data_IF_450597988801
#
_entry.id   IF_450597988801
#
_cell.length_a   1.000
_cell.length_b   1.000
_cell.length_c   1.000
_cell.angle_alpha   90.00
_cell.angle_beta   90.00
_cell.angle_gamma   90.00
#
_symmetry.space_group_name_H-M   'P 1'
#
loop_
_entity.id
_entity.type
_entity.pdbx_description
1 polymer ?
#
# COMPACT_ATOMS: atom_id res chain seq x y z
N UNK A 1 -4.07 23.17 1.76
CA UNK A 1 -2.54 21.83 1.29
C UNK A 1 -3.26 20.88 0.55
N UNK A 2 -3.50 21.58 -0.80
CA UNK A 2 -4.10 20.72 -2.21
C UNK A 2 -2.84 19.66 -2.73
N UNK A 3 -2.83 18.47 -1.94
CA UNK A 3 -1.85 17.69 -2.14
C UNK A 3 -2.77 15.95 -2.58
N UNK A 4 -2.05 16.09 -4.16
CA UNK A 4 -2.71 14.76 -4.81
C UNK A 4 -2.18 13.49 -3.18
N UNK A 5 -3.49 12.80 -3.30
CA UNK A 5 -3.36 11.58 -2.31
C UNK A 5 -3.48 9.99 -3.26
N UNK A 6 -2.62 9.37 -3.42
CA UNK A 6 -2.90 8.08 -3.92
C UNK A 6 -2.97 7.02 -2.96
N UNK A 7 -3.75 6.33 -3.24
CA UNK A 7 -4.07 4.57 -2.61
C UNK A 7 -4.11 3.89 -3.10
N UNK A 8 -2.91 3.19 -2.82
CA UNK A 8 -2.57 1.64 -3.23
C UNK A 8 -3.54 0.34 -2.07
N UNK A 9 -4.44 -0.12 -3.27
CA UNK A 9 -5.25 -1.53 -2.03
C UNK A 9 -4.69 -2.86 -2.40
N UNK A 10 -4.30 -3.50 -1.51
CA UNK A 10 -3.34 -4.73 -1.27
C UNK A 10 -4.32 -5.89 -2.67
N UNK A 11 -3.59 -6.48 -3.29
CA UNK A 11 -4.16 -7.06 -4.74
C UNK A 11 -4.07 -8.87 -4.02
N UNK A 12 -4.72 -9.12 -3.22
CA UNK A 12 -5.48 -10.43 -2.39
C UNK A 12 -6.32 -11.22 -2.90
N UNK A 13 -6.58 -12.61 -3.52
CA UNK A 13 -7.47 -13.40 -4.32
C UNK A 13 -8.62 -12.93 -3.17
N UNK A 14 -9.99 -12.60 -3.28
CA UNK A 14 -11.07 -12.32 -2.84
C UNK A 14 -11.56 -13.38 -2.01
N UNK A 15 -11.41 -14.66 -1.96
CA UNK A 15 -12.12 -15.96 -1.03
C UNK A 15 -10.91 -16.08 0.17
N UNK A 16 -9.45 -15.25 -0.16
CA UNK A 16 -9.05 -14.57 1.38
C UNK A 16 -8.76 -13.63 2.19
N UNK A 17 -9.42 -12.40 1.45
CA UNK A 17 -9.62 -11.14 1.87
C UNK A 17 -9.87 -10.96 3.24
N UNK A 18 -11.41 -11.97 4.01
CA UNK A 18 -11.21 -11.75 5.29
C UNK A 18 -9.82 -12.47 6.60
N UNK A 19 -9.46 -13.60 5.90
CA UNK A 19 -8.55 -14.36 6.14
C UNK A 19 -7.31 -13.94 6.16
N UNK A 20 -6.53 -12.78 5.37
CA UNK A 20 -5.77 -12.27 5.52
C UNK A 20 -5.29 -11.03 6.31
N UNK A 21 -4.30 -10.47 6.40
CA UNK A 21 -3.92 -9.25 7.47
C UNK A 21 -2.45 -8.48 6.76
N UNK A 22 -2.55 -7.42 6.30
CA UNK A 22 -1.58 -6.51 5.80
C UNK A 22 -0.12 -6.54 6.91
N UNK A 23 0.74 -6.51 6.58
CA UNK A 23 2.06 -6.86 7.64
C UNK A 23 3.02 -5.69 7.06
N UNK A 24 2.95 -5.44 6.22
CA UNK A 24 3.86 -4.28 4.94
C UNK A 24 3.51 -4.31 3.98
N UNK A 25 4.12 -2.85 3.67
CA UNK A 25 4.18 -2.77 2.06
C UNK A 25 5.86 -2.49 1.31
N UNK A 26 6.45 -3.09 0.74
CA UNK A 26 7.64 -3.31 0.05
C UNK A 26 7.63 -1.97 -1.47
N UNK A 27 7.97 -1.35 -1.46
CA UNK A 27 8.38 -0.74 -2.55
C UNK A 27 9.86 -1.19 -3.37
N UNK A 28 9.79 -1.13 -4.65
CA UNK A 28 10.95 -1.38 -5.93
C UNK A 28 11.97 -1.35 -5.32
N UNK A 29 12.39 -0.63 -4.54
CA UNK A 29 13.58 -0.11 -4.12
C UNK A 29 14.01 -0.63 -2.64
N UNK A 30 12.66 -1.83 -2.43
CA UNK A 30 13.44 -2.38 -0.84
C UNK A 30 13.23 -1.68 0.52
N UNK A 31 12.35 -0.38 0.01
CA UNK A 31 11.74 0.08 1.29
C UNK A 31 10.54 -0.57 1.88
N UNK A 32 10.90 -0.60 3.17
CA UNK A 32 9.37 -1.37 3.91
C UNK A 32 9.17 -0.47 4.84
N UNK A 33 7.61 -0.65 4.62
CA UNK A 33 6.74 0.64 5.10
C UNK A 33 5.53 -0.35 5.57
N UNK A 34 5.56 0.05 7.35
CA UNK A 34 4.89 -0.71 8.08
C UNK A 34 3.55 -0.10 8.89
N UNK A 35 2.36 -1.11 9.33
CA UNK A 35 1.38 -0.43 10.26
C UNK A 35 2.03 0.77 11.16
N UNK A 36 1.19 1.88 11.29
CA UNK A 36 1.90 2.66 12.11
C UNK A 36 3.46 3.27 12.50
N UNK A 37 3.84 2.98 11.13
CA UNK A 37 5.42 4.29 10.81
C UNK A 37 5.16 4.96 9.81
N UNK A 38 4.94 6.41 10.46
CA UNK A 38 5.26 7.70 9.64
C UNK A 38 6.48 7.95 8.78
N UNK A 39 6.90 7.03 8.19
CA UNK A 39 7.81 7.79 7.21
C UNK A 39 7.93 9.03 6.40
N UNK A 40 8.24 10.23 7.41
CA UNK A 40 8.52 11.56 5.87
C UNK A 40 7.45 12.13 6.06
N UNK A 41 5.97 11.63 6.80
CA UNK A 41 4.28 12.25 6.46
C UNK A 41 4.44 11.97 4.89
N UNK A 42 5.21 11.53 4.18
CA UNK A 42 4.65 10.72 2.73
C UNK A 42 3.93 9.28 2.57
N UNK A 43 4.24 8.44 3.60
CA UNK A 43 3.82 7.36 3.63
C UNK A 43 3.19 6.92 4.89
N UNK A 44 1.92 6.15 4.52
CA UNK A 44 1.03 5.83 5.43
C UNK A 44 0.05 4.41 5.73
N UNK A 45 0.57 3.45 6.45
CA UNK A 45 0.10 2.04 5.86
C UNK A 45 -1.34 1.99 7.22
N UNK A 46 -2.58 2.05 6.62
CA UNK A 46 -3.26 2.17 7.71
C UNK A 46 -3.99 1.08 7.92
N UNK A 47 -4.75 1.29 9.23
CA UNK A 47 -5.36 -0.05 10.06
C UNK A 47 -5.99 -1.20 9.30
N UNK A 48 -6.24 -0.49 8.18
CA UNK A 48 -7.28 -1.59 7.22
C UNK A 48 -6.45 -2.28 6.20
N UNK A 49 -4.82 -1.77 6.15
CA UNK A 49 -3.48 -2.58 5.35
C UNK A 49 -3.59 -1.49 3.77
N UNK A 50 -4.40 -0.57 3.85
CA UNK A 50 -4.06 0.25 2.78
C UNK A 50 -3.05 1.34 2.71
N UNK A 51 -1.99 1.36 1.29
CA UNK A 51 -1.51 2.47 1.91
C UNK A 51 -1.40 3.79 1.31
N UNK A 52 -1.71 4.52 1.99
CA UNK A 52 -1.73 6.23 1.84
C UNK A 52 -0.19 6.62 1.33
N UNK A 53 -0.39 7.67 -0.13
CA UNK A 53 0.96 8.34 -0.45
C UNK A 53 0.52 9.96 -0.87
N UNK A 54 0.80 10.61 0.37
CA UNK A 54 0.32 11.93 0.65
C UNK A 54 1.21 12.83 -0.57
N UNK A 55 0.91 13.87 -0.95
CA UNK A 55 1.34 14.79 -1.97
C UNK A 55 1.86 13.91 -2.76
N UNK A 56 1.37 12.83 -3.94
CA UNK A 56 2.13 11.99 -4.57
C UNK A 56 2.22 13.16 -6.40
N UNK A 57 3.54 12.66 -6.49
CA UNK A 57 3.56 13.35 -7.71
C UNK A 57 3.97 12.22 -8.99
N UNK A 58 4.47 12.69 -10.04
CA UNK A 58 4.97 12.01 -11.31
C UNK A 58 5.64 10.97 -10.78
N UNK A 59 6.45 11.30 -10.01
CA UNK A 59 8.06 10.14 -9.62
C UNK A 59 7.54 9.44 -8.61
N UNK A 60 6.37 9.10 -7.93
CA UNK A 60 5.25 8.18 -6.96
C UNK A 60 4.67 7.26 -8.50
N UNK A 61 4.48 7.89 -9.48
CA UNK A 61 3.42 6.96 -10.56
C UNK A 61 4.25 5.92 -11.31
N UNK A 62 5.64 6.12 -11.09
CA UNK A 62 6.36 4.83 -11.70
C UNK A 62 6.98 4.06 -10.28
N UNK A 63 6.75 4.06 -9.88
CA UNK A 63 7.10 3.12 -8.54
C UNK A 63 6.09 2.14 -8.25
N UNK A 64 6.32 1.03 -7.75
CA UNK A 64 5.96 -0.51 -7.45
C UNK A 64 5.89 -0.81 -6.58
N UNK A 65 4.84 -1.30 -5.86
CA UNK A 65 4.41 -2.03 -4.61
C UNK A 65 4.26 -3.35 -4.72
N UNK A 66 4.95 -3.67 -3.68
CA UNK A 66 4.00 -5.27 -3.33
C UNK A 66 3.58 -5.35 -2.13
N UNK A 67 2.39 -5.45 -1.42
CA UNK A 67 2.25 -6.23 -0.34
C UNK A 67 2.54 -6.98 0.48
N UNK A 68 2.97 -7.43 1.76
CA UNK A 68 3.03 -8.43 1.97
C UNK A 68 1.72 -8.47 3.47
N UNK A 69 1.22 -10.24 3.30
CA UNK A 69 0.15 -10.37 3.91
C UNK A 69 0.45 -12.15 4.94
N UNK A 70 -0.26 -11.79 6.07
CA UNK A 70 -0.17 -12.92 6.53
C UNK A 70 -1.98 -13.71 6.77
N UNK A 71 -1.83 -15.08 6.62
CA UNK A 71 -2.86 -15.48 6.52
C UNK A 71 -3.08 -16.50 8.11
N UNK A 72 -4.57 -15.58 8.57
CA UNK A 72 -4.87 -15.61 10.04
C UNK A 72 -4.77 -17.29 10.69
N UNK A 73 -5.04 -17.74 10.34
CA UNK A 73 -5.69 -19.51 10.52
C UNK A 73 -4.48 -19.91 10.51
N UNK A 74 -3.25 -19.72 9.56
CA UNK A 74 -2.00 -20.49 8.99
C UNK A 74 -1.10 -20.05 9.80
N UNK A 75 -1.26 -19.16 9.61
CA UNK A 75 -0.16 -17.94 9.77
C UNK A 75 0.78 -17.83 9.26
N UNK A 76 0.73 -18.30 7.53
CA UNK A 76 1.24 -18.33 6.34
C UNK A 76 1.52 -17.17 5.92
N UNK A 77 2.58 -16.57 5.43
CA UNK A 77 2.70 -15.39 4.58
C UNK A 77 2.88 -15.39 3.15
N UNK A 78 2.47 -14.53 2.14
CA UNK A 78 2.38 -14.36 1.38
C UNK A 78 2.56 -13.19 0.89
N UNK A 79 3.40 -12.74 -0.67
CA UNK A 79 2.86 -11.40 -0.98
C UNK A 79 2.29 -11.80 -2.18
N UNK A 80 1.97 -10.44 -2.47
CA UNK A 80 0.84 -10.23 -3.86
C UNK A 80 1.41 -9.70 -4.75
N UNK A 81 1.10 -10.02 -5.91
CA UNK A 81 1.59 -9.27 -6.71
C UNK A 81 2.23 -7.62 -6.75
N UNK A 82 2.77 -6.97 -7.63
CA UNK A 82 3.22 -5.97 -7.91
C UNK A 82 2.04 -4.93 -8.53
N UNK A 83 2.15 -3.62 -7.43
CA UNK A 83 0.73 -3.11 -7.88
C UNK A 83 1.55 -1.47 -8.85
N UNK A 84 0.81 -0.57 -9.34
CA UNK A 84 1.26 0.71 -9.62
C UNK A 84 0.68 1.64 -8.84
N UNK A 85 0.71 3.04 -8.15
CA UNK A 85 0.76 4.02 -7.77
C UNK A 85 0.55 4.54 -9.08
N UNK A 86 -1.10 3.98 -9.74
CA UNK A 86 -1.56 5.03 -11.07
C UNK A 86 -1.93 6.81 -10.78
N UNK A 87 -1.48 7.30 -11.86
CA UNK A 87 -1.60 9.03 -10.98
C UNK A 87 -3.25 8.50 -11.50
N UNK A 88 -3.89 8.21 -11.64
CA UNK A 88 -5.39 8.12 -12.32
C UNK A 88 -5.90 7.73 -10.81
N UNK A 89 -5.31 6.99 -9.71
CA UNK A 89 -6.31 7.01 -8.55
C UNK A 89 -5.87 8.05 -7.24
N UNK A 90 -5.27 9.03 -8.15
CA UNK A 90 -5.43 10.61 -7.76
C UNK A 90 -7.06 10.78 -7.26
N UNK A 91 -7.01 10.75 -6.08
CA UNK A 91 -8.52 11.57 -5.54
C UNK A 91 -7.70 13.10 -5.72
N UNK A 92 -7.94 13.98 -6.38
CA UNK A 92 -8.51 15.46 -6.45
C UNK A 92 -9.16 15.68 -5.16
N UNK A 93 -8.63 16.11 -4.03
CA UNK A 93 -10.03 16.87 -2.75
C UNK A 93 -10.30 17.90 -3.44
N UNK A 94 -11.42 18.24 -3.83
CA UNK A 94 -12.21 19.63 -3.69
C UNK A 94 -12.37 19.85 -2.61
#
# INVERSE_FOLDING_TARGET
MTGNTAVLKCQVPSYMADYVMVTAWVQDTGMHLYPNTDIGGKYTVLPNGDLYISNAGPSDGFKTYTCRVVHRLTGKSIISPKVHSALSSIQTGD
#
